data_IF_356422283358
#
_entry.id   IF_356422283358
#
_cell.length_a   1.000
_cell.length_b   1.000
_cell.length_c   1.000
_cell.angle_alpha   90.00
_cell.angle_beta   90.00
_cell.angle_gamma   90.00
#
_symmetry.space_group_name_H-M   'P 1'
#
loop_
_entity.id
_entity.type
_entity.pdbx_description
1 polymer ?
#
# COMPACT_ATOMS: atom_id res chain seq x y z
N UNK A 1 40.00 -10.24 -34.89
CA UNK A 1 40.25 -10.22 -33.23
C UNK A 1 39.23 -9.04 -32.31
N UNK A 2 38.41 -9.52 -32.56
CA UNK A 2 37.53 -10.37 -32.06
C UNK A 2 36.99 -10.35 -30.62
N UNK A 3 36.66 -9.40 -30.00
CA UNK A 3 36.29 -9.28 -28.46
C UNK A 3 35.12 -8.43 -28.74
N UNK A 4 33.72 -8.95 -29.39
CA UNK A 4 32.81 -8.40 -28.80
C UNK A 4 32.23 -8.84 -27.69
N UNK A 5 32.20 -7.75 -26.86
CA UNK A 5 32.01 -8.01 -25.17
C UNK A 5 30.02 -7.73 -25.06
N UNK A 6 30.18 -9.20 -25.49
CA UNK A 6 28.69 -9.77 -24.90
C UNK A 6 27.84 -8.72 -23.73
N UNK A 7 26.74 -8.28 -24.56
CA UNK A 7 25.31 -7.85 -23.75
C UNK A 7 25.06 -8.46 -22.85
N UNK A 8 24.98 -7.43 -21.48
CA UNK A 8 24.27 -8.74 -20.48
C UNK A 8 22.70 -8.26 -20.55
N UNK A 9 22.35 -9.62 -20.75
CA UNK A 9 20.56 -9.32 -20.54
C UNK A 9 19.80 -9.47 -19.02
N UNK A 10 20.29 -8.43 -18.48
CA UNK A 10 19.59 -7.92 -16.77
C UNK A 10 19.06 -7.10 -17.12
N UNK A 11 17.49 -6.87 -17.07
CA UNK A 11 16.54 -5.89 -16.31
C UNK A 11 15.40 -6.06 -16.66
N UNK A 12 14.69 -7.15 -17.07
CA UNK A 12 13.28 -7.41 -17.05
C UNK A 12 12.48 -7.59 -15.61
N UNK A 13 13.31 -7.41 -14.81
CA UNK A 13 13.08 -7.75 -13.16
C UNK A 13 13.12 -6.42 -12.57
N UNK A 14 12.52 -5.15 -13.00
CA UNK A 14 12.57 -3.94 -12.25
C UNK A 14 10.86 -3.86 -12.06
N UNK A 15 10.07 -3.91 -13.18
CA UNK A 15 8.68 -4.24 -12.89
C UNK A 15 7.63 -5.28 -11.96
N UNK A 16 8.30 -6.16 -12.17
CA UNK A 16 7.61 -7.83 -11.38
C UNK A 16 8.27 -7.68 -9.93
N UNK A 17 9.30 -7.10 -9.54
CA UNK A 17 9.74 -6.78 -8.23
C UNK A 17 8.50 -6.28 -7.27
N UNK A 18 8.06 -5.37 -7.60
CA UNK A 18 7.22 -4.51 -6.43
C UNK A 18 5.85 -5.94 -6.14
N UNK A 19 5.35 -6.14 -6.76
CA UNK A 19 4.17 -7.42 -7.46
C UNK A 19 4.54 -8.46 -6.58
N UNK A 20 5.82 -8.86 -6.94
CA UNK A 20 6.60 -10.44 -6.06
C UNK A 20 6.60 -9.73 -4.87
N UNK A 21 7.53 -8.54 -4.20
CA UNK A 21 7.45 -8.16 -2.88
C UNK A 21 5.81 -8.41 -2.40
N UNK A 22 4.92 -8.08 -2.52
CA UNK A 22 3.45 -8.19 -2.52
C UNK A 22 2.71 -9.34 -1.66
N UNK A 23 3.73 -10.14 -3.15
CA UNK A 23 2.83 -11.46 -3.22
C UNK A 23 3.59 -12.80 -1.93
N UNK A 24 5.03 -12.25 -1.47
CA UNK A 24 6.14 -12.84 -0.72
C UNK A 24 5.44 -12.73 0.87
N UNK A 25 4.84 -11.29 1.01
CA UNK A 25 4.07 -10.57 2.13
C UNK A 25 3.08 -11.54 2.48
N UNK A 26 2.32 -11.32 1.12
CA UNK A 26 0.88 -12.04 1.00
C UNK A 26 0.96 -13.50 1.70
N UNK A 27 2.01 -14.01 1.16
CA UNK A 27 2.43 -16.07 1.26
C UNK A 27 2.92 -15.64 3.10
N UNK A 28 3.42 -14.70 3.90
CA UNK A 28 3.86 -14.81 4.81
C UNK A 28 2.45 -14.79 5.70
N UNK A 29 2.15 -14.05 5.70
CA UNK A 29 0.80 -13.22 6.19
C UNK A 29 -0.52 -14.50 6.29
N UNK A 30 -0.63 -15.01 5.15
CA UNK A 30 -1.28 -16.40 4.61
C UNK A 30 -1.11 -17.38 5.87
N UNK A 31 0.06 -17.89 5.89
CA UNK A 31 1.19 -18.71 7.25
C UNK A 31 1.07 -18.23 7.96
N UNK A 32 0.98 -17.21 8.33
CA UNK A 32 0.76 -16.64 9.86
C UNK A 32 -0.52 -17.36 10.06
N UNK A 33 -1.61 -16.51 9.87
CA UNK A 33 -2.99 -16.71 9.80
C UNK A 33 -3.59 -18.18 9.59
N UNK A 34 -2.65 -18.95 8.58
CA UNK A 34 -3.00 -20.61 9.23
C UNK A 34 -2.55 -20.95 10.75
N UNK A 35 -1.22 -20.65 11.04
CA UNK A 35 -0.51 -20.70 12.21
C UNK A 35 -1.93 -20.39 13.11
N UNK A 36 -2.25 -19.11 13.42
CA UNK A 36 -3.04 -18.47 14.04
C UNK A 36 -4.65 -19.60 14.16
N UNK A 37 -4.54 -19.72 13.13
CA UNK A 37 -6.14 -20.33 12.93
C UNK A 37 -5.83 -22.04 13.71
N UNK A 38 -4.73 -22.77 13.87
CA UNK A 38 -4.49 -23.69 14.38
C UNK A 38 -4.29 -24.04 15.53
N UNK A 39 -4.14 -22.91 16.41
CA UNK A 39 -3.78 -22.47 17.67
C UNK A 39 -5.17 -21.88 18.03
N UNK A 40 -6.44 -21.86 17.39
CA UNK A 40 -7.50 -21.38 17.93
C UNK A 40 -7.41 -19.74 18.10
N UNK A 41 -6.17 -19.22 18.01
CA UNK A 41 -6.34 -17.40 18.22
C UNK A 41 -7.58 -16.71 17.58
N UNK A 42 -7.49 -17.34 16.33
CA UNK A 42 -8.22 -16.52 15.67
C UNK A 42 -9.77 -16.52 16.36
N UNK A 43 -10.35 -17.60 16.61
CA UNK A 43 -11.60 -18.27 17.04
C UNK A 43 -11.53 -17.69 18.62
N UNK A 44 -10.77 -17.43 19.57
CA UNK A 44 -10.56 -16.72 20.65
C UNK A 44 -10.55 -14.83 20.80
N UNK A 45 -10.00 -14.99 19.51
CA UNK A 45 -10.12 -12.83 18.79
C UNK A 45 -12.10 -12.91 18.53
N UNK A 46 -12.82 -13.59 17.88
CA UNK A 46 -13.78 -13.37 17.32
C UNK A 46 -14.67 -14.11 18.72
N UNK A 47 -14.65 -14.74 19.36
CA UNK A 47 -15.38 -15.74 20.34
C UNK A 47 -15.11 -14.25 21.43
N UNK A 48 -13.73 -13.93 21.79
CA UNK A 48 -13.53 -12.90 22.79
C UNK A 48 -14.08 -11.54 22.93
N UNK A 49 -14.40 -11.17 21.78
CA UNK A 49 -15.26 -9.46 21.38
C UNK A 49 -16.52 -9.88 21.37
N UNK A 50 -17.59 -9.78 22.30
CA UNK A 50 -18.85 -9.73 22.15
C UNK A 50 -19.02 -7.91 21.44
N UNK A 51 -18.16 -7.28 21.41
CA UNK A 51 -18.75 -5.89 20.78
C UNK A 51 -18.07 -6.17 18.90
N UNK A 52 -18.37 -7.16 18.88
CA UNK A 52 -17.72 -7.33 17.15
C UNK A 52 -16.92 -5.94 16.44
N UNK A 53 -16.30 -5.30 17.33
CA UNK A 53 -15.07 -4.40 16.72
C UNK A 53 -13.82 -4.82 16.03
N UNK A 54 -13.45 -6.27 16.95
CA UNK A 54 -12.65 -7.11 16.05
C UNK A 54 -12.81 -7.37 14.86
N UNK A 55 -14.28 -7.88 14.66
CA UNK A 55 -14.49 -8.14 13.24
C UNK A 55 -14.44 -6.43 12.01
N UNK A 56 -14.94 -5.82 12.69
CA UNK A 56 -15.03 -4.21 11.68
C UNK A 56 -13.37 -3.81 11.65
N UNK A 57 -12.30 -4.39 12.51
CA UNK A 57 -11.06 -4.21 12.12
C UNK A 57 -10.55 -5.15 10.88
N UNK A 58 -11.06 -6.48 11.49
CA UNK A 58 -10.62 -7.60 10.42
C UNK A 58 -11.20 -7.15 9.01
N UNK A 59 -12.64 -6.81 8.60
CA UNK A 59 -13.28 -6.23 7.82
C UNK A 59 -12.41 -5.17 6.94
N UNK A 60 -11.84 -4.15 7.52
CA UNK A 60 -11.03 -2.80 7.16
C UNK A 60 -10.13 -3.65 6.72
N UNK A 61 -8.62 -4.61 7.26
CA UNK A 61 -7.76 -4.79 7.01
C UNK A 61 -7.86 -5.56 5.58
N UNK A 62 -9.07 -6.35 5.74
CA UNK A 62 -8.93 -7.06 4.46
C UNK A 62 -8.93 -6.23 3.04
N UNK A 63 -9.88 -5.41 3.58
CA UNK A 63 -10.34 -4.31 2.22
C UNK A 63 -9.31 -3.72 1.77
N UNK A 64 -8.39 -2.88 2.79
CA UNK A 64 -6.97 -2.03 2.31
C UNK A 64 -6.67 -3.06 2.13
N UNK A 65 -5.96 -3.93 2.55
CA UNK A 65 -5.22 -5.25 2.05
C UNK A 65 -5.18 -5.83 0.95
N UNK A 66 -6.33 -6.27 0.04
CA UNK A 66 -6.82 -6.42 -1.42
C UNK A 66 -6.79 -5.03 -2.03
N UNK A 67 -6.71 -3.95 -1.98
CA UNK A 67 -6.62 -2.55 -2.39
C UNK A 67 -5.25 -2.52 -2.64
N UNK A 68 -4.11 -2.97 -1.60
CA UNK A 68 -2.79 -2.51 -1.95
C UNK A 68 -1.96 -3.17 -2.58
N UNK A 69 -2.94 -5.02 -2.71
CA UNK A 69 -2.73 -5.50 -4.16
C UNK A 69 -2.79 -5.00 -5.06
N UNK A 70 -4.25 -4.40 -5.37
CA UNK A 70 -4.25 -3.65 -6.80
C UNK A 70 -3.64 -2.71 -7.25
N UNK A 71 -2.78 -1.89 -6.32
CA UNK A 71 -2.11 -1.10 -6.08
C UNK A 71 -0.93 -1.08 -6.81
N UNK A 72 -0.62 -2.21 -6.02
CA UNK A 72 1.04 -2.87 -5.83
C UNK A 72 1.38 -3.73 -7.89
N UNK A 73 0.00 -3.77 -8.19
CA UNK A 73 -0.09 -4.29 -9.43
C UNK A 73 -0.15 -3.18 -10.74
N UNK A 74 -0.76 -2.19 -10.06
CA UNK A 74 -0.95 -1.26 -11.07
C UNK A 74 0.66 -0.54 -11.55
N UNK A 75 1.15 -0.71 -10.20
CA UNK A 75 2.37 0.40 -10.10
C UNK A 75 3.49 -0.24 -10.78
N UNK A 76 3.26 -1.71 -10.59
CA UNK A 76 4.44 -2.72 -11.71
C UNK A 76 4.03 -2.73 -12.72
N UNK A 77 3.18 -2.07 -13.41
CA UNK A 77 1.96 -2.50 -14.77
C UNK A 77 2.94 -1.07 -15.19
N UNK A 78 3.30 0.14 -14.14
CA UNK A 78 3.80 1.42 -14.75
C UNK A 78 5.28 1.72 -14.80
N UNK A 79 5.94 0.90 -13.95
CA UNK A 79 7.04 0.43 -14.18
C UNK A 79 7.61 -0.32 -15.39
N UNK A 80 6.78 -1.49 -15.87
CA UNK A 80 7.07 -1.95 -17.01
C UNK A 80 6.71 -1.30 -18.21
N UNK A 81 5.95 -0.48 -18.37
CA UNK A 81 5.68 0.57 -19.64
C UNK A 81 6.73 1.78 -19.45
N UNK A 82 7.07 1.85 -18.17
CA UNK A 82 8.43 2.88 -18.50
C UNK A 82 9.38 2.03 -19.21
N UNK A 83 9.46 0.60 -18.42
CA UNK A 83 10.81 0.23 -18.82
C UNK A 83 10.96 0.22 -20.31
N UNK A 84 9.73 -0.26 -21.05
CA UNK A 84 9.77 -0.04 -22.25
C UNK A 84 10.07 1.24 -23.00
N UNK A 85 9.85 1.82 -22.42
CA UNK A 85 9.92 3.18 -22.96
C UNK A 85 11.49 3.24 -23.21
N UNK A 86 12.09 3.20 -22.13
CA UNK A 86 13.82 3.07 -22.16
C UNK A 86 14.42 1.74 -22.37
N UNK A 87 14.28 1.02 -23.40
CA UNK A 87 14.67 0.05 -24.30
C UNK A 87 15.02 1.07 -25.81
N UNK A 88 13.68 1.29 -26.12
CA UNK A 88 13.16 1.75 -27.16
C UNK A 88 14.19 2.79 -27.84
N UNK A 89 13.86 3.74 -26.44
CA UNK A 89 15.27 5.17 -26.33
C UNK A 89 16.33 4.81 -26.38
N UNK A 90 16.77 3.61 -25.99
CA UNK A 90 18.08 3.24 -25.55
C UNK A 90 18.54 2.71 -27.32
N UNK A 91 17.63 2.17 -27.61
CA UNK A 91 17.76 1.38 -28.77
C UNK A 91 18.09 2.77 -30.51
N UNK A 92 18.56 3.97 -29.55
CA UNK A 92 18.03 4.87 -31.11
C UNK A 92 16.78 5.85 -31.38
N UNK A 93 15.79 4.81 -31.35
CA UNK A 93 14.16 5.89 -31.58
C UNK A 93 14.21 6.95 -30.75
N UNK A 94 13.84 7.90 -31.18
CA UNK A 94 13.01 9.31 -31.38
C UNK A 94 11.89 9.62 -30.29
N UNK A 95 11.85 10.04 -29.11
CA UNK A 95 10.74 10.58 -28.59
C UNK A 95 10.44 11.80 -28.96
N UNK A 96 9.08 11.62 -29.47
CA UNK A 96 8.12 12.50 -30.23
C UNK A 96 6.66 12.28 -29.15
N UNK A 97 6.20 13.66 -29.89
CA UNK A 97 4.91 14.17 -29.07
C UNK A 97 3.93 13.33 -30.38
N UNK A 98 3.19 12.38 -29.99
CA UNK A 98 1.59 12.11 -31.01
C UNK A 98 1.22 13.06 -31.57
N UNK A 99 0.17 13.76 -32.66
CA UNK A 99 -0.34 14.23 -33.36
C UNK A 99 -2.09 14.54 -32.29
N UNK A 100 -2.39 13.33 -31.13
CA UNK A 100 -3.19 13.59 -30.23
C UNK A 100 -2.25 13.92 -28.77
N UNK A 101 -1.19 14.57 -28.33
CA UNK A 101 -1.06 14.86 -27.40
C UNK A 101 -0.27 13.29 -26.78
N UNK A 102 -0.01 11.93 -26.78
CA UNK A 102 0.56 11.25 -26.79
C UNK A 102 1.96 10.77 -26.92
N UNK A 103 2.94 9.94 -25.89
CA UNK A 103 4.04 10.06 -26.12
C UNK A 103 4.38 9.14 -27.64
N UNK A 104 5.00 9.06 -28.14
CA UNK A 104 5.54 7.98 -29.27
C UNK A 104 7.13 7.75 -29.38
N UNK A 105 7.47 6.81 -29.09
CA UNK A 105 8.78 6.06 -29.78
C UNK A 105 8.97 5.51 -31.18
N UNK A 106 10.08 6.41 -31.43
CA UNK A 106 10.21 5.99 -33.28
C UNK A 106 8.42 6.36 -33.64
N UNK A 107 8.45 5.18 -34.81
CA UNK A 107 6.99 4.84 -34.75
C UNK A 107 5.99 4.15 -33.93
N UNK A 108 6.10 3.92 -33.08
CA UNK A 108 5.35 2.80 -32.21
C UNK A 108 4.86 4.10 -31.28
N UNK A 109 3.25 4.10 -31.08
CA UNK A 109 2.63 4.85 -30.29
C UNK A 109 2.62 4.11 -28.49
N UNK A 110 3.20 4.79 -27.42
CA UNK A 110 3.18 4.21 -25.73
C UNK A 110 1.80 4.70 -25.48
N UNK A 111 1.52 3.29 -24.63
CA UNK A 111 0.37 3.17 -23.84
C UNK A 111 0.12 4.22 -23.23
N UNK A 112 -1.37 4.86 -22.68
CA UNK A 112 -0.95 5.99 -22.00
C UNK A 112 -0.82 5.45 -20.56
N UNK A 113 0.43 6.02 -19.95
CA UNK A 113 0.85 6.27 -18.66
C UNK A 113 1.34 7.02 -17.92
N UNK A 114 1.47 7.38 -16.36
CA UNK A 114 2.40 8.52 -15.52
C UNK A 114 3.17 8.85 -16.27
N UNK A 115 4.52 8.13 -17.01
CA UNK A 115 5.38 8.17 -17.13
C UNK A 115 5.71 9.21 -18.47
N UNK A 116 4.21 8.02 -19.31
CA UNK A 116 4.65 8.82 -20.42
C UNK A 116 3.98 10.04 -20.69
N UNK A 117 2.75 10.41 -19.91
CA UNK A 117 2.28 11.64 -19.97
C UNK A 117 3.19 13.06 -19.38
N UNK A 118 4.38 12.29 -18.55
CA UNK A 118 4.94 13.42 -18.22
C UNK A 118 6.33 13.53 -18.74
N UNK A 119 6.64 12.65 -20.06
CA UNK A 119 7.83 12.74 -20.75
C UNK A 119 6.74 13.52 -22.17
N UNK A 120 5.72 13.48 -22.48
CA UNK A 120 5.10 13.96 -23.60
C UNK A 120 5.00 15.38 -22.66
N UNK A 121 4.41 15.83 -21.65
CA UNK A 121 4.45 17.47 -21.00
C UNK A 121 6.09 18.06 -21.81
N UNK A 122 6.94 17.77 -20.68
CA UNK A 122 7.93 18.59 -21.31
C UNK A 122 8.62 18.56 -22.74
N UNK A 123 8.43 17.06 -23.33
CA UNK A 123 8.39 17.23 -25.21
C UNK A 123 7.57 18.67 -25.37
N UNK A 124 6.66 19.00 -25.12
CA UNK A 124 5.52 19.79 -25.58
C UNK A 124 6.23 21.29 -25.24
N UNK A 125 6.20 21.41 -23.49
CA UNK A 125 7.06 22.47 -22.93
C UNK A 125 8.63 23.05 -24.02
N UNK A 126 9.66 22.05 -24.14
CA UNK A 126 10.52 22.24 -25.11
C UNK A 126 10.22 22.54 -26.71
N UNK A 127 9.00 21.98 -27.20
CA UNK A 127 8.77 22.42 -28.44
C UNK A 127 8.14 23.70 -28.54
N UNK A 128 7.12 23.67 -27.80
CA UNK A 128 6.72 25.42 -27.60
C UNK A 128 7.35 26.15 -27.20
N UNK A 129 8.44 26.27 -26.48
CA UNK A 129 9.34 27.02 -25.75
C UNK A 129 8.39 27.69 -24.52
N UNK A 130 7.75 26.61 -24.09
CA UNK A 130 6.33 27.52 -23.10
C UNK A 130 7.20 27.55 -21.33
N UNK A 131 7.17 28.99 -20.84
CA UNK A 131 7.62 29.33 -19.65
C UNK A 131 7.21 27.93 -18.15
N UNK A 132 6.99 26.78 -18.62
CA UNK A 132 5.68 26.00 -17.68
C UNK A 132 7.04 25.61 -16.86
N UNK A 133 6.97 25.66 -15.30
CA UNK A 133 8.49 25.25 -14.66
C UNK A 133 8.45 23.64 -14.42
N UNK A 134 9.58 22.91 -14.90
CA UNK A 134 9.50 21.57 -14.61
C UNK A 134 9.03 20.90 -13.18
N UNK A 135 9.53 21.39 -12.64
CA UNK A 135 8.89 21.60 -10.92
C UNK A 135 7.82 20.96 -10.87
N UNK A 136 6.43 21.57 -11.21
CA UNK A 136 5.00 21.24 -11.03
C UNK A 136 4.79 19.81 -11.37
N UNK A 137 5.15 19.96 -13.38
CA UNK A 137 5.13 18.39 -13.50
C UNK A 137 5.98 17.46 -12.55
N UNK A 138 6.82 17.36 -11.89
CA UNK A 138 7.18 16.81 -11.13
C UNK A 138 6.41 16.47 -9.79
N UNK A 139 5.60 17.28 -9.60
CA UNK A 139 5.11 17.14 -8.28
C UNK A 139 3.78 16.60 -8.83
N UNK A 140 3.27 17.42 -9.66
CA UNK A 140 1.64 15.85 -10.69
C UNK A 140 2.27 14.56 -10.87
N UNK A 141 3.68 14.37 -11.14
CA UNK A 141 3.72 12.72 -11.32
C UNK A 141 3.94 12.02 -10.06
N UNK A 142 4.23 12.87 -9.16
CA UNK A 142 4.44 12.07 -7.38
C UNK A 142 3.13 12.21 -7.16
N UNK A 143 2.16 12.88 -7.47
CA UNK A 143 0.55 12.89 -6.78
C UNK A 143 -0.51 11.27 -7.61
N UNK A 144 0.20 11.30 -8.71
CA UNK A 144 -0.52 10.21 -9.55
C UNK A 144 0.23 8.77 -8.67
N UNK A 145 1.52 8.99 -8.50
CA UNK A 145 2.20 7.76 -8.31
C UNK A 145 2.30 7.58 -6.53
N UNK A 146 1.53 8.69 -6.10
CA UNK A 146 1.75 8.42 -4.09
C UNK A 146 0.43 9.01 -3.80
N UNK A 147 -0.13 9.80 -4.59
CA UNK A 147 -1.70 10.21 -3.81
C UNK A 147 -2.91 8.53 -3.49
N UNK A 148 -2.70 7.75 -4.02
CA UNK A 148 -3.93 7.42 -3.51
C UNK A 148 -2.97 6.17 -2.23
N UNK A 149 -1.86 6.34 -1.92
CA UNK A 149 -1.07 5.39 -1.01
C UNK A 149 -1.47 6.35 0.55
N UNK A 150 -1.77 7.87 0.54
CA UNK A 150 -2.16 8.77 1.84
C UNK A 150 -3.11 8.28 2.07
N UNK A 151 -4.32 7.40 1.51
CA UNK A 151 -5.87 6.97 2.24
C UNK A 151 -5.32 5.70 2.35
N UNK A 152 -4.43 5.20 2.23
CA UNK A 152 -3.81 3.82 3.04
C UNK A 152 -3.36 3.87 4.16
N UNK A 153 -2.50 5.04 4.33
CA UNK A 153 -2.08 5.38 5.69
C UNK A 153 -2.53 5.88 6.48
N UNK A 154 -3.82 6.81 6.20
CA UNK A 154 -5.25 7.27 7.22
C UNK A 154 -6.00 5.92 7.48
N UNK A 155 -6.09 4.84 6.90
CA UNK A 155 -6.83 3.59 7.46
C UNK A 155 -5.22 2.79 8.41
N UNK A 156 -3.97 2.85 7.70
CA UNK A 156 -3.28 2.21 8.89
C UNK A 156 -3.70 2.86 10.13
N UNK A 157 -3.37 4.38 10.50
CA UNK A 157 -3.73 5.02 11.83
C UNK A 157 -4.94 5.00 12.21
N UNK A 158 -5.97 4.54 11.34
CA UNK A 158 -7.39 4.49 12.15
C UNK A 158 -7.67 3.11 12.42
N UNK A 159 -6.35 2.16 11.92
CA UNK A 159 -6.63 0.80 12.87
C UNK A 159 -5.99 0.78 14.62
N UNK A 160 -4.99 1.84 14.30
CA UNK A 160 -3.49 1.78 15.67
C UNK A 160 -5.39 2.45 16.70
N UNK A 161 -5.71 3.69 16.07
CA UNK A 161 -6.90 4.39 16.99
C UNK A 161 -7.93 3.62 17.43
N UNK A 162 -8.84 2.71 16.48
CA UNK A 162 -9.54 1.62 16.59
C UNK A 162 -9.06 0.67 17.50
N UNK A 163 -8.22 0.01 17.76
CA UNK A 163 -7.52 -0.86 18.67
C UNK A 163 -7.38 0.03 19.97
N UNK A 164 -7.13 1.01 19.61
CA UNK A 164 -6.71 1.67 21.21
C UNK A 164 -7.90 1.98 21.70
N UNK A 165 -9.25 2.85 20.74
CA UNK A 165 -11.03 2.46 21.57
C UNK A 165 -11.54 1.39 21.71
N UNK A 166 -10.80 0.03 21.47
CA UNK A 166 -11.07 -0.99 21.98
C UNK A 166 -10.99 -1.32 23.70
N UNK A 167 -9.65 -0.61 24.32
CA UNK A 167 -9.22 -0.42 25.16
C UNK A 167 -10.50 -0.08 25.86
N UNK A 168 -11.21 1.29 25.37
CA UNK A 168 -12.02 2.26 26.38
C UNK A 168 -13.21 1.69 26.12
N UNK A 169 -13.65 1.15 25.50
CA UNK A 169 -14.99 0.28 25.12
C UNK A 169 -14.81 -1.31 26.40
N UNK A 170 -13.58 -2.10 26.20
CA UNK A 170 -13.70 -3.19 27.20
C UNK A 170 -13.60 -2.48 28.76
N UNK A 171 -13.07 -1.18 28.85
CA UNK A 171 -13.41 -0.28 30.31
C UNK A 171 -14.55 -0.48 30.42
N UNK A 172 -15.43 -0.03 29.70
CA UNK A 172 -17.16 0.48 29.78
C UNK A 172 -17.51 -0.75 30.11
N UNK A 173 -17.45 -1.20 29.01
CA UNK A 173 -18.02 -2.91 29.52
C UNK A 173 -17.94 -3.52 31.24
N UNK A 174 -16.37 -3.51 31.44
CA UNK A 174 -16.48 -3.89 32.67
C UNK A 174 -16.81 -3.09 34.16
N UNK A 175 -16.85 -1.74 33.36
CA UNK A 175 -17.20 -0.64 34.62
C UNK A 175 -18.86 -0.91 34.87
N UNK A 176 -19.93 -1.20 33.39
CA UNK A 176 -20.92 -1.84 33.13
C UNK A 176 -21.72 -2.85 34.07
N UNK A 177 -20.34 -4.18 34.05
CA UNK A 177 -21.03 -4.55 35.60
C UNK A 177 -21.38 -4.80 36.59
N UNK A 178 -20.23 -3.75 37.23
CA UNK A 178 -19.93 -3.02 38.63
C UNK A 178 -21.25 -2.47 38.77
N UNK A 179 -21.95 -1.15 37.88
CA UNK A 179 -22.85 -0.39 38.02
C UNK A 179 -24.52 -1.56 38.44
N UNK A 180 -24.24 -2.95 37.25
CA UNK A 180 -25.41 -3.43 37.29
C UNK A 180 -25.41 -4.57 39.18
N UNK A 181 -24.59 -4.05 39.68
CA UNK A 181 -24.99 -5.24 40.55
C UNK A 181 -25.46 -4.74 42.25
N UNK A 182 -26.56 -4.82 42.32
CA UNK A 182 -27.76 -4.78 43.26
C UNK A 182 -27.73 -5.48 44.83
N UNK A 183 -27.23 -6.47 44.78
CA UNK A 183 -26.95 -7.44 45.80
C UNK A 183 -25.39 -7.86 45.65
N UNK A 184 -24.69 -8.17 47.11
CA UNK A 184 -23.73 -8.79 46.97
C UNK A 184 -23.73 -10.01 47.90
N UNK A 185 -24.57 -11.32 47.18
CA UNK A 185 -24.60 -12.92 46.93
C UNK A 185 -23.02 -12.96 46.88
N UNK A 186 -22.58 -14.49 46.97
CA UNK A 186 -21.96 -14.83 46.14
C UNK A 186 -22.31 -15.19 44.58
N UNK A 187 -23.42 -15.47 44.20
CA UNK A 187 -23.63 -15.39 42.71
C UNK A 187 -23.61 -14.01 41.78
N UNK A 188 -23.86 -13.04 43.01
CA UNK A 188 -23.45 -11.90 42.28
C UNK A 188 -21.98 -10.99 41.99
N UNK A 189 -21.18 -12.00 43.24
CA UNK A 189 -19.44 -11.62 43.14
C UNK A 189 -18.59 -12.53 41.91
N UNK A 190 -19.49 -13.64 41.84
CA UNK A 190 -19.54 -14.91 40.52
C UNK A 190 -19.38 -13.76 39.12
N UNK A 191 -20.32 -13.45 39.17
CA UNK A 191 -21.52 -12.32 37.77
C UNK A 191 -20.23 -11.63 37.47
N UNK A 192 -19.60 -10.60 38.23
CA UNK A 192 -18.75 -9.57 38.56
C UNK A 192 -17.70 -10.14 38.23
N UNK A 193 -17.02 -10.84 39.00
CA UNK A 193 -15.84 -11.07 38.22
C UNK A 193 -15.45 -11.61 36.62
N UNK A 194 -16.89 -12.62 36.12
CA UNK A 194 -16.97 -12.94 34.68
C UNK A 194 -17.09 -11.91 33.82
N UNK A 195 -17.81 -10.86 33.85
CA UNK A 195 -17.87 -9.64 33.53
C UNK A 195 -17.40 -8.68 33.40
N UNK A 196 -15.82 -8.55 34.85
CA UNK A 196 -14.85 -7.79 34.32
C UNK A 196 -13.67 -8.39 33.52
N UNK A 197 -13.64 -9.93 33.92
CA UNK A 197 -12.97 -10.66 32.66
C UNK A 197 -13.30 -10.30 31.16
N UNK A 198 -14.38 -10.74 30.87
CA UNK A 198 -15.29 -10.50 29.62
C UNK A 198 -14.57 -8.90 29.15
N UNK A 199 -14.94 -7.87 30.14
CA UNK A 199 -14.53 -6.22 29.35
C UNK A 199 -12.89 -6.37 29.16
N UNK A 200 -11.97 -7.36 30.11
CA UNK A 200 -10.51 -7.03 29.44
C UNK A 200 -10.33 -7.79 28.45
N UNK A 201 -11.05 -8.95 28.21
CA UNK A 201 -10.71 -9.92 27.03
C UNK A 201 -11.11 -8.82 25.57
N UNK A 202 -12.38 -7.90 25.96
CA UNK A 202 -12.22 -6.91 24.78
C UNK A 202 -12.14 -5.89 24.55
N UNK A 203 -11.38 -5.81 25.55
CA UNK A 203 -9.72 -4.52 25.39
C UNK A 203 -8.65 -5.40 25.05
N UNK A 204 -8.10 -6.53 25.17
CA UNK A 204 -6.94 -7.11 24.74
C UNK A 204 -6.76 -7.35 23.71
N UNK A 205 -8.12 -8.08 23.40
CA UNK A 205 -8.38 -8.47 21.65
C UNK A 205 -8.30 -7.75 20.74
N UNK A 206 -8.97 -6.47 20.84
CA UNK A 206 -9.18 -5.38 19.95
C UNK A 206 -7.95 -4.69 19.43
N UNK A 207 -7.15 -4.27 20.95
CA UNK A 207 -6.23 -3.70 20.88
C UNK A 207 -5.00 -4.58 19.93
N UNK A 208 -5.24 -5.70 20.43
CA UNK A 208 -4.10 -6.92 19.77
C UNK A 208 -4.22 -6.90 18.05
N UNK A 209 -5.49 -6.80 17.54
CA UNK A 209 -5.99 -6.86 16.58
C UNK A 209 -5.56 -5.74 15.54
N UNK A 210 -5.83 -4.52 16.49
CA UNK A 210 -5.75 -3.41 15.56
C UNK A 210 -3.92 -2.94 15.79
N UNK A 211 -3.60 -3.44 16.37
CA UNK A 211 -2.30 -2.82 16.69
C UNK A 211 -1.22 -3.82 15.72
N UNK A 212 -1.87 -5.52 15.55
CA UNK A 212 -0.73 -6.51 14.54
C UNK A 212 -1.60 -6.32 13.19
N UNK A 213 -3.04 -5.80 12.69
CA UNK A 213 -3.34 -5.64 11.50
C UNK A 213 -2.53 -4.25 10.90
N UNK A 214 -2.77 -2.83 11.66
CA UNK A 214 -2.18 -2.22 11.62
C UNK A 214 -0.32 -2.01 11.04
N UNK A 215 0.47 -2.81 12.01
CA UNK A 215 1.47 -3.05 11.58
C UNK A 215 1.68 -3.87 10.13
N UNK A 216 0.94 -4.70 9.86
CA UNK A 216 1.08 -5.61 8.82
C UNK A 216 0.99 -4.54 7.54
N UNK A 217 -0.67 -3.54 7.49
CA UNK A 217 -0.66 -2.78 5.97
C UNK A 217 0.64 -1.96 6.41
N UNK A 218 1.19 -1.11 7.40
CA UNK A 218 2.11 0.02 7.85
C UNK A 218 3.83 -0.34 6.84
N UNK A 219 3.89 -2.04 6.80
CA UNK A 219 4.83 -2.47 6.14
C UNK A 219 4.26 -2.62 4.32
N UNK A 220 3.12 -2.91 4.11
CA UNK A 220 2.59 -3.27 2.95
C UNK A 220 2.76 -1.55 2.10
N UNK A 221 2.65 -0.79 2.85
CA UNK A 221 2.67 0.38 2.24
C UNK A 221 3.62 1.18 1.95
N UNK A 222 4.39 1.02 3.01
CA UNK A 222 5.92 1.69 3.62
C UNK A 222 6.66 0.80 2.14
N UNK A 223 6.36 -0.18 1.30
CA UNK A 223 7.48 -1.13 0.13
C UNK A 223 6.52 -0.29 -0.86
N UNK A 224 4.94 -0.05 -0.91
CA UNK A 224 4.50 0.32 -2.05
C UNK A 224 4.84 2.42 -2.27
N UNK A 225 5.25 2.78 -1.19
CA UNK A 225 5.21 4.08 -1.30
C UNK A 225 7.38 4.17 -1.89
N UNK A 226 8.35 3.46 -1.14
CA UNK A 226 9.28 2.74 -2.10
C UNK A 226 9.12 2.18 -3.19
N UNK A 227 8.35 1.70 -4.20
CA UNK A 227 7.96 1.50 -5.15
C UNK A 227 8.01 2.64 -6.14
N UNK A 228 7.06 3.32 -5.28
CA UNK A 228 6.86 5.03 -6.17
C UNK A 228 7.22 6.07 -6.34
N UNK A 229 8.33 5.78 -5.30
CA UNK A 229 9.66 6.84 -5.42
C UNK A 229 10.63 6.31 -6.08
N UNK A 230 10.98 5.10 -5.99
CA UNK A 230 11.62 4.68 -6.66
C UNK A 230 11.74 4.86 -8.48
N UNK A 231 9.97 4.88 -8.86
CA UNK A 231 9.88 5.05 -10.03
C UNK A 231 9.69 6.38 -10.35
N UNK A 232 9.36 7.54 -9.74
CA UNK A 232 9.26 8.42 -9.88
C UNK A 232 11.01 9.56 -9.89
N UNK A 233 11.91 8.83 -9.52
CA UNK A 233 13.26 8.86 -9.16
C UNK A 233 14.11 8.55 -10.89
N UNK A 234 13.34 7.48 -11.03
CA UNK A 234 13.81 6.54 -12.74
C UNK A 234 13.38 7.70 -14.12
N UNK A 235 12.11 7.42 -13.82
CA UNK A 235 11.44 8.55 -14.42
C UNK A 235 12.27 10.17 -14.98
N UNK A 236 12.33 10.67 -13.67
CA UNK A 236 12.72 11.93 -13.44
C UNK A 236 14.48 11.78 -14.14
N UNK A 237 15.19 11.49 -13.60
CA UNK A 237 16.45 10.94 -13.96
C UNK A 237 16.55 10.63 -15.25
N UNK A 238 15.56 10.16 -15.72
CA UNK A 238 15.81 9.70 -17.51
C UNK A 238 15.64 11.28 -17.91
N UNK A 239 14.76 11.25 -17.98
CA UNK A 239 14.43 12.78 -18.75
C UNK A 239 15.52 13.85 -18.66
N UNK A 240 16.10 13.82 -17.27
CA UNK A 240 17.47 15.03 -17.23
C UNK A 240 17.98 14.29 -18.23
N UNK A 241 18.78 12.79 -18.20
CA UNK A 241 20.03 12.46 -19.18
C UNK A 241 19.70 12.57 -20.32
N UNK A 242 18.68 12.96 -20.55
CA UNK A 242 17.93 13.47 -22.04
C UNK A 242 17.76 14.62 -22.73
N UNK A 243 18.21 15.79 -21.28
CA UNK A 243 18.09 17.37 -21.64
C UNK A 243 16.49 17.68 -21.82
N UNK A 244 15.53 16.63 -21.61
CA UNK A 244 14.40 16.88 -21.53
C UNK A 244 13.55 18.05 -20.62
N UNK A 245 14.61 18.12 -19.56
CA UNK A 245 14.09 19.14 -18.18
C UNK A 245 15.32 20.23 -18.27
#
# INVERSE_FOLDING_TARGET
MGLSTTAQPHREGAAWRVLQQWLIITGVLVFALFVAHQYRALEALVAGDRTRMTLVIAAIFVVTWCYAGLRSAWLSREAARFDAIMIGARNGDTLAVATDGGLSVGARRVPDSAGAHYLAALLHIRNTRSAEAPEALVDVLGERLSGPHEFGWFIVNGLIKLGLLGTVIGFIVMLATVDSATSFDVAAVQQLLVGMSQGMRVALYTTLAGLATSMVLSLHYLLLDRAADRLQARIVTFAQQRHLG
#
